data_IF_985145362881
#
_entry.id   IF_985145362881
#
_cell.length_a   1.000
_cell.length_b   1.000
_cell.length_c   1.000
_cell.angle_alpha   90.00
_cell.angle_beta   90.00
_cell.angle_gamma   90.00
#
_symmetry.space_group_name_H-M   'P 1'
#
loop_
_entity.id
_entity.type
_entity.pdbx_description
1 polymer ?
#
# COMPACT_ATOMS: atom_id res chain seq x y z
N UNK A 1 8.25 -15.19 0.53
CA UNK A 1 7.87 -13.31 -0.01
C UNK A 1 8.48 -11.88 0.96
N UNK A 2 9.12 -11.44 0.45
CA UNK A 2 9.41 -10.27 0.62
C UNK A 2 7.65 -8.77 1.21
N UNK A 3 8.15 -8.39 1.69
CA UNK A 3 6.87 -7.27 1.98
C UNK A 3 6.74 -6.70 0.44
N UNK A 4 7.74 -6.36 -0.46
CA UNK A 4 7.43 -5.71 -1.77
C UNK A 4 6.46 -6.40 -2.53
N UNK A 5 6.73 -7.99 -3.04
CA UNK A 5 6.22 -9.07 -3.62
C UNK A 5 4.87 -8.84 -3.12
N UNK A 6 4.84 -8.96 -1.68
CA UNK A 6 3.29 -9.37 -1.17
C UNK A 6 2.33 -8.14 -0.96
N UNK A 7 3.05 -6.49 -0.98
CA UNK A 7 2.08 -5.62 -1.50
C UNK A 7 1.86 -5.36 -3.48
N UNK A 8 2.85 -6.02 -3.90
CA UNK A 8 2.63 -6.13 -5.17
C UNK A 8 1.31 -7.26 -5.68
N UNK A 9 1.52 -8.06 -5.05
CA UNK A 9 0.23 -9.24 -4.80
C UNK A 9 -1.27 -8.75 -4.32
N UNK A 10 -0.89 -7.82 -3.14
CA UNK A 10 -2.39 -7.15 -2.76
C UNK A 10 -2.76 -5.99 -4.41
N UNK A 11 -2.21 -5.28 -4.76
CA UNK A 11 -2.52 -4.63 -5.76
C UNK A 11 -3.28 -5.29 -6.91
N UNK A 12 -2.53 -6.35 -7.08
CA UNK A 12 -2.93 -7.47 -8.26
C UNK A 12 -4.77 -7.78 -7.74
N UNK A 13 -4.56 -8.50 -6.86
CA UNK A 13 -5.09 -8.48 -6.26
C UNK A 13 -7.19 -7.80 -6.16
N UNK A 14 -6.56 -6.57 -5.54
CA UNK A 14 -7.18 -5.05 -5.22
C UNK A 14 -8.09 -4.55 -5.87
N UNK A 15 -7.25 -4.85 -7.07
CA UNK A 15 -6.92 -3.39 -7.83
C UNK A 15 -7.09 -3.61 -9.72
N UNK A 16 -6.60 -5.10 -9.91
CA UNK A 16 -6.34 -5.67 -10.83
C UNK A 16 -4.99 -4.98 -11.83
N UNK A 17 -4.18 -4.13 -10.86
CA UNK A 17 -3.28 -3.36 -11.51
C UNK A 17 -2.30 -3.85 -11.01
N UNK A 18 -1.05 -3.87 -12.27
CA UNK A 18 0.35 -4.67 -11.61
C UNK A 18 1.48 -3.49 -11.49
N UNK A 19 1.64 -3.16 -10.18
CA UNK A 19 2.22 -1.84 -9.84
C UNK A 19 3.74 -2.47 -9.90
N UNK A 20 4.33 -3.48 -10.09
CA UNK A 20 5.96 -3.58 -9.80
C UNK A 20 6.55 -2.51 -11.37
N UNK A 21 6.18 -2.69 -12.16
CA UNK A 21 6.73 -1.47 -13.05
C UNK A 21 6.14 0.09 -12.43
N UNK A 22 5.73 0.59 -11.89
CA UNK A 22 5.51 1.58 -11.16
C UNK A 22 5.57 1.94 -9.78
N UNK A 23 6.45 1.68 -8.91
CA UNK A 23 6.88 1.66 -7.86
C UNK A 23 6.95 2.92 -7.15
N UNK A 24 7.26 3.96 -7.88
CA UNK A 24 7.80 5.32 -7.59
C UNK A 24 6.80 6.47 -7.97
N UNK A 25 5.80 5.46 -8.75
CA UNK A 25 5.05 6.39 -9.22
C UNK A 25 4.16 6.62 -8.31
N UNK A 26 2.87 7.98 -8.42
CA UNK A 26 1.66 8.24 -7.67
C UNK A 26 0.52 7.55 -8.17
N UNK A 27 0.35 7.14 -7.31
CA UNK A 27 -1.14 5.90 -6.96
C UNK A 27 -2.18 6.46 -7.57
N UNK A 28 -2.47 7.58 -6.81
CA UNK A 28 -3.58 8.38 -6.65
C UNK A 28 -3.69 9.01 -8.18
N UNK A 29 -2.66 9.73 -8.77
CA UNK A 29 -2.43 10.72 -9.85
C UNK A 29 -2.62 9.49 -11.41
N UNK A 30 -1.80 8.25 -10.59
CA UNK A 30 -2.23 7.01 -12.30
C UNK A 30 -3.77 6.59 -12.21
N UNK A 31 -4.37 6.82 -11.07
CA UNK A 31 -6.06 6.54 -10.32
C UNK A 31 -6.37 5.20 -10.44
N UNK A 32 -5.12 4.10 -9.93
CA UNK A 32 -4.77 2.75 -8.85
C UNK A 32 -5.78 3.40 -7.94
N UNK A 33 -5.67 4.49 -7.04
CA UNK A 33 -5.99 4.24 -5.49
C UNK A 33 -6.60 5.31 -5.35
N UNK A 34 -8.27 5.33 -5.08
CA UNK A 34 -9.21 6.24 -4.49
C UNK A 34 -9.41 6.28 -2.97
N UNK A 35 -10.26 7.03 -2.70
CA UNK A 35 -10.84 7.61 -1.01
C UNK A 35 -11.34 5.53 -0.62
N UNK A 36 -11.75 5.07 -0.88
CA UNK A 36 -12.51 3.65 -1.19
C UNK A 36 -11.26 2.74 -1.27
N UNK A 37 -10.42 2.31 -2.10
CA UNK A 37 -9.77 1.51 -2.38
C UNK A 37 -8.43 1.41 -1.53
N UNK A 38 -8.09 3.15 -0.92
CA UNK A 38 -7.28 3.36 0.65
C UNK A 38 -7.41 2.34 1.56
N UNK A 39 -8.91 2.77 1.78
CA UNK A 39 -9.20 1.91 3.08
C UNK A 39 -9.78 0.55 2.77
N UNK A 40 -9.61 -0.32 2.07
CA UNK A 40 -9.56 -1.28 1.52
C UNK A 40 -8.12 -2.28 1.53
N UNK A 41 -7.39 -1.08 0.87
CA UNK A 41 -5.78 -1.57 0.98
C UNK A 41 -5.41 -1.82 2.48
N UNK A 42 -5.59 -0.57 3.36
CA UNK A 42 -5.44 -0.34 4.51
C UNK A 42 -5.83 -1.69 5.36
N UNK A 43 -6.97 -2.00 5.48
CA UNK A 43 -7.89 -3.20 5.55
C UNK A 43 -6.52 -4.56 5.60
N UNK A 44 -6.36 -4.41 4.19
CA UNK A 44 -5.71 -5.58 3.83
C UNK A 44 -4.35 -5.80 4.21
N UNK A 45 -3.61 -4.54 4.21
CA UNK A 45 -2.40 -4.76 5.10
C UNK A 45 -2.56 -4.59 6.44
N UNK A 46 -3.18 -4.68 7.22
CA UNK A 46 -3.32 -4.86 8.52
C UNK A 46 -3.56 -6.60 8.84
N UNK A 47 -4.83 -7.13 7.85
CA UNK A 47 -4.77 -8.15 7.97
C UNK A 47 -3.41 -9.19 7.61
N UNK A 48 -2.64 -8.69 6.53
CA UNK A 48 -1.93 -9.79 5.93
C UNK A 48 -0.62 -9.34 6.68
N UNK A 49 -0.22 -7.73 7.26
CA UNK A 49 1.22 -8.11 7.51
C UNK A 49 1.28 -8.13 9.40
N UNK A 50 -0.19 -8.32 9.88
CA UNK A 50 -0.53 -8.77 11.23
C UNK A 50 -0.24 -7.10 12.10
N UNK A 51 -0.24 -5.86 11.37
CA UNK A 51 0.05 -4.18 11.44
C UNK A 51 -0.94 -3.42 12.32
N UNK A 52 -0.54 -2.21 12.53
CA UNK A 52 -1.73 -1.55 12.87
C UNK A 52 -1.45 -0.04 12.41
N UNK A 53 -2.45 0.22 11.11
CA UNK A 53 -2.14 1.52 9.98
C UNK A 53 -2.86 2.80 10.98
N UNK A 54 -2.55 3.95 11.51
CA UNK A 54 -3.31 5.14 11.89
C UNK A 54 -3.65 5.72 10.50
N UNK A 55 -4.80 5.52 10.71
CA UNK A 55 -5.59 6.15 9.33
C UNK A 55 -5.45 8.15 9.33
N UNK A 56 -4.65 8.94 10.41
CA UNK A 56 -4.14 9.41 10.49
C UNK A 56 -2.79 9.77 9.95
N UNK A 57 -1.71 8.45 9.95
CA UNK A 57 -0.67 8.32 8.71
C UNK A 57 -0.70 8.11 7.55
N UNK A 58 -1.87 7.77 6.99
CA UNK A 58 -2.23 7.78 5.82
C UNK A 58 -2.82 8.97 5.15
N UNK A 59 -1.59 9.91 4.92
CA UNK A 59 -1.53 10.74 4.14
C UNK A 59 -1.27 10.29 2.79
N UNK A 60 -1.89 11.33 1.81
CA UNK A 60 -1.94 11.00 0.16
C UNK A 60 -0.62 11.02 -0.11
N UNK A 61 0.55 12.11 0.84
CA UNK A 61 1.41 12.55 0.38
C UNK A 61 2.60 11.04 1.04
N UNK A 62 1.93 10.54 1.83
CA UNK A 62 3.16 9.75 2.77
C UNK A 62 3.00 8.31 2.15
N UNK A 63 1.67 7.86 1.52
CA UNK A 63 1.69 6.25 0.83
C UNK A 63 0.96 6.56 -0.67
N UNK A 64 1.09 7.50 -1.20
CA UNK A 64 1.47 7.60 -2.44
C UNK A 64 2.12 7.12 -3.80
N UNK A 65 2.65 6.19 -3.16
CA UNK A 65 3.88 5.33 -4.33
C UNK A 65 3.84 3.92 -3.48
N UNK A 66 4.37 2.74 -4.02
CA UNK A 66 4.41 1.28 -3.96
C UNK A 66 5.81 1.03 -2.39
N UNK A 67 6.61 1.76 -2.96
CA UNK A 67 7.78 2.31 -2.29
C UNK A 67 7.51 2.74 -0.90
N UNK A 68 7.07 3.65 -0.85
CA UNK A 68 6.15 4.50 0.42
C UNK A 68 5.39 3.52 1.16
N UNK A 69 4.43 2.88 0.87
CA UNK A 69 3.75 1.75 1.06
C UNK A 69 4.78 0.38 1.80
N UNK A 70 5.45 0.27 1.13
CA UNK A 70 6.25 -1.38 1.25
C UNK A 70 7.22 -0.65 2.91
N UNK A 71 7.89 0.82 2.70
CA UNK A 71 8.49 1.54 4.04
C UNK A 71 7.87 1.56 4.92
N UNK A 72 6.87 1.98 5.16
CA UNK A 72 5.54 2.36 6.14
C UNK A 72 5.53 0.89 6.98
N UNK A 73 4.92 -0.11 6.25
CA UNK A 73 4.20 -1.37 6.48
C UNK A 73 6.14 -1.87 7.09
N UNK A 74 6.75 -1.55 6.78
CA UNK A 74 8.19 -2.27 7.43
C UNK A 74 8.45 -1.68 8.89
N UNK A 75 8.21 0.05 8.45
CA UNK A 75 8.32 0.46 9.67
C UNK A 75 6.96 -0.24 10.82
N UNK A 76 6.24 -0.21 10.71
CA UNK A 76 5.02 -0.44 11.61
C UNK A 76 5.48 -2.20 12.23
N UNK A 77 6.06 -2.82 11.29
CA UNK A 77 6.17 -4.13 11.94
C UNK A 77 7.39 -4.14 12.72
N UNK A 78 8.10 -3.43 12.56
CA UNK A 78 9.49 -3.19 13.39
C UNK A 78 9.00 -2.14 15.02
N UNK A 79 8.16 -1.76 15.02
CA UNK A 79 7.24 -0.42 16.19
C UNK A 79 6.74 -1.41 17.32
#
# INVERSE_FOLDING_TARGET
>A
MSIEETVIELFDRLFMEDVSEMMDEDLFDAGVLDSLGTVELIVELESTFNIKVPISEFGRDDWNTVTKIVQGVEELQHA
#
